data_IF_791430491289
#
_entry.id   IF_791430491289
#
_cell.length_a   1.000
_cell.length_b   1.000
_cell.length_c   1.000
_cell.angle_alpha   90.00
_cell.angle_beta   90.00
_cell.angle_gamma   90.00
#
_symmetry.space_group_name_H-M   'P 1'
#
loop_
_entity.id
_entity.type
_entity.pdbx_description
1 polymer ?
#
# COMPACT_ATOMS: atom_id res chain seq x y z
N UNK A 1 -37.15 43.22 -1.28
CA UNK A 1 -37.89 42.53 -2.37
C UNK A 1 -36.48 42.19 -3.21
N UNK A 2 -36.08 41.08 -3.49
CA UNK A 2 -35.27 39.98 -4.33
C UNK A 2 -35.80 38.97 -4.17
N UNK A 3 -35.83 38.28 -5.56
CA UNK A 3 -36.55 37.05 -5.97
C UNK A 3 -35.53 35.63 -5.68
N UNK A 4 -36.07 35.02 -5.42
CA UNK A 4 -35.38 33.55 -5.08
C UNK A 4 -36.20 32.76 -6.48
N UNK A 5 -35.25 32.16 -7.41
CA UNK A 5 -35.13 31.57 -8.58
C UNK A 5 -34.65 30.11 -8.26
N UNK A 6 -36.16 28.55 -7.76
CA UNK A 6 -35.88 27.23 -8.04
C UNK A 6 -35.28 26.92 -9.61
N UNK A 7 -34.63 26.20 -9.82
CA UNK A 7 -34.79 25.44 -11.12
C UNK A 7 -35.05 24.38 -10.72
N UNK A 8 -36.29 23.57 -11.43
CA UNK A 8 -36.53 22.57 -11.24
C UNK A 8 -35.93 21.19 -12.66
N UNK A 9 -35.05 20.38 -12.75
CA UNK A 9 -34.47 19.58 -13.31
C UNK A 9 -35.28 18.00 -13.67
N UNK A 10 -35.86 17.94 -14.76
CA UNK A 10 -37.03 16.78 -15.44
C UNK A 10 -36.41 15.77 -15.46
N UNK A 11 -36.51 14.50 -14.72
CA UNK A 11 -36.21 13.17 -15.42
C UNK A 11 -37.01 12.76 -16.70
N UNK A 12 -35.69 12.58 -17.26
CA UNK A 12 -36.03 11.43 -18.69
C UNK A 12 -35.79 9.89 -18.30
N UNK A 13 -36.92 9.36 -18.69
CA UNK A 13 -36.46 7.76 -18.68
C UNK A 13 -36.15 7.42 -19.84
N UNK A 14 -35.45 5.84 -20.14
CA UNK A 14 -35.05 5.42 -20.81
C UNK A 14 -35.65 4.36 -20.56
N UNK A 15 -36.68 3.58 -21.05
CA UNK A 15 -36.45 1.41 -21.58
C UNK A 15 -35.65 1.13 -22.37
N UNK A 16 -34.95 0.07 -22.36
CA UNK A 16 -34.62 -0.69 -23.46
C UNK A 16 -34.79 -2.29 -23.16
N UNK A 17 -35.26 -2.92 -22.99
CA UNK A 17 -35.36 -3.82 -24.17
C UNK A 17 -34.13 -5.47 -24.23
N UNK A 18 -34.71 -5.83 -23.83
CA UNK A 18 -34.33 -7.62 -23.52
C UNK A 18 -33.41 -7.95 -24.95
N UNK A 19 -32.41 -8.84 -24.58
CA UNK A 19 -31.86 -9.83 -26.24
C UNK A 19 -31.40 -11.07 -25.44
N UNK A 20 -31.89 -12.07 -25.57
CA UNK A 20 -31.67 -13.51 -26.11
C UNK A 20 -30.11 -13.89 -25.48
N UNK A 21 -30.38 -14.82 -24.28
CA UNK A 21 -29.51 -15.86 -23.97
C UNK A 21 -29.43 -17.14 -25.07
N UNK A 22 -28.25 -17.28 -25.32
CA UNK A 22 -28.03 -18.89 -26.40
C UNK A 22 -26.97 -18.96 -26.50
N UNK A 23 -26.28 -20.39 -26.61
CA UNK A 23 -24.74 -20.90 -26.50
C UNK A 23 -24.47 -20.73 -25.18
N UNK A 24 -23.94 -22.35 -24.68
CA UNK A 24 -23.81 -23.52 -25.60
C UNK A 24 -22.43 -24.20 -24.87
N UNK A 25 -22.54 -25.03 -24.18
CA UNK A 25 -21.70 -26.46 -23.56
C UNK A 25 -20.61 -26.56 -24.37
N UNK A 26 -19.24 -26.06 -24.38
CA UNK A 26 -18.12 -27.26 -24.69
C UNK A 26 -17.11 -27.11 -23.26
N UNK A 27 -17.17 -27.78 -22.58
CA UNK A 27 -15.59 -28.00 -21.93
C UNK A 27 -14.55 -29.56 -22.48
N UNK A 28 -13.76 -28.53 -23.13
CA UNK A 28 -12.61 -29.86 -23.31
C UNK A 28 -11.27 -29.12 -22.46
N UNK A 29 -11.61 -30.63 -21.51
CA UNK A 29 -10.15 -30.55 -20.60
C UNK A 29 -8.80 -31.06 -21.28
N UNK A 30 -8.35 -30.33 -21.48
CA UNK A 30 -6.66 -30.76 -21.94
C UNK A 30 -5.71 -30.78 -20.75
N UNK A 31 -4.97 -32.07 -20.48
CA UNK A 31 -4.13 -31.89 -19.50
C UNK A 31 -2.99 -31.08 -19.92
N UNK A 32 -2.12 -30.21 -19.07
CA UNK A 32 -1.16 -30.20 -19.38
C UNK A 32 0.11 -31.24 -19.19
N UNK A 33 1.01 -31.59 -20.16
CA UNK A 33 1.91 -32.24 -20.26
C UNK A 33 3.20 -31.50 -19.38
N UNK A 34 3.92 -32.69 -18.26
CA UNK A 34 4.43 -32.15 -17.25
C UNK A 34 5.94 -31.82 -18.26
N UNK A 35 6.49 -30.88 -17.69
CA UNK A 35 7.65 -30.32 -18.24
C UNK A 35 8.99 -29.99 -17.23
N UNK A 36 9.93 -31.04 -17.74
CA UNK A 36 10.70 -31.64 -16.98
C UNK A 36 11.65 -29.66 -16.41
N UNK A 37 11.58 -29.82 -15.27
CA UNK A 37 12.18 -28.91 -14.50
C UNK A 37 14.11 -28.89 -14.75
N UNK A 38 14.98 -28.49 -15.79
CA UNK A 38 15.90 -28.09 -15.49
C UNK A 38 16.62 -27.57 -14.60
N UNK A 39 17.62 -28.29 -14.01
CA UNK A 39 18.10 -27.51 -12.64
C UNK A 39 18.81 -26.34 -12.91
N UNK A 40 18.60 -25.01 -11.68
CA UNK A 40 19.78 -23.94 -12.23
C UNK A 40 21.21 -24.28 -12.24
N UNK A 41 21.79 -24.85 -13.25
CA UNK A 41 23.14 -24.54 -13.15
C UNK A 41 23.54 -22.72 -13.53
N UNK A 42 24.51 -22.28 -12.86
CA UNK A 42 25.53 -21.59 -13.55
C UNK A 42 25.25 -19.94 -12.77
N UNK A 43 26.45 -19.60 -12.08
CA UNK A 43 26.70 -18.02 -11.87
C UNK A 43 26.60 -17.22 -13.54
N UNK A 44 25.44 -17.01 -13.82
CA UNK A 44 25.50 -16.13 -15.34
C UNK A 44 24.68 -14.91 -14.41
N UNK A 45 25.50 -13.63 -14.70
CA UNK A 45 24.60 -12.70 -14.31
C UNK A 45 23.29 -12.31 -14.91
N UNK A 46 22.19 -12.35 -14.02
CA UNK A 46 20.62 -12.35 -14.52
C UNK A 46 20.82 -11.68 -15.60
N UNK A 47 20.35 -11.65 -16.91
CA UNK A 47 19.53 -11.23 -18.01
C UNK A 47 18.08 -11.28 -17.70
N UNK A 48 17.67 -10.16 -17.04
CA UNK A 48 15.89 -10.22 -16.61
C UNK A 48 15.90 -8.92 -15.74
N UNK A 49 14.27 -8.29 -16.14
CA UNK A 49 13.84 -7.23 -15.59
C UNK A 49 13.54 -7.62 -14.15
N UNK A 50 13.68 -6.67 -13.53
CA UNK A 50 13.26 -6.61 -12.01
C UNK A 50 12.53 -5.62 -11.34
N UNK A 51 11.73 -5.80 -11.08
CA UNK A 51 10.14 -4.82 -10.00
C UNK A 51 10.54 -5.02 -8.80
N UNK A 52 10.56 -3.78 -8.23
CA UNK A 52 10.68 -3.54 -6.97
C UNK A 52 9.50 -2.43 -6.59
N UNK A 53 9.21 -1.91 -5.32
CA UNK A 53 8.72 -0.32 -5.15
C UNK A 53 9.63 -0.04 -3.92
N UNK A 54 9.70 1.48 -3.52
CA UNK A 54 10.07 2.31 -2.79
C UNK A 54 9.56 3.51 -2.33
N UNK A 55 9.27 3.27 -1.23
CA UNK A 55 8.72 4.67 -0.13
C UNK A 55 9.34 6.02 -0.62
N UNK A 56 8.96 7.11 -1.07
CA UNK A 56 9.81 8.55 -1.10
C UNK A 56 9.84 8.94 0.04
N UNK A 57 11.27 9.04 0.29
CA UNK A 57 11.78 9.24 1.63
C UNK A 57 11.79 10.60 1.55
N UNK A 58 11.93 11.36 0.55
CA UNK A 58 11.62 13.27 0.12
C UNK A 58 12.71 13.95 -0.64
N UNK A 59 13.66 12.32 -1.04
CA UNK A 59 14.31 12.53 -1.75
C UNK A 59 14.44 12.90 -3.77
N UNK A 60 12.71 12.57 -4.06
CA UNK A 60 12.44 13.21 -4.96
C UNK A 60 13.08 12.52 -6.41
N UNK A 61 12.57 11.32 -6.02
CA UNK A 61 12.64 9.83 -7.19
C UNK A 61 12.26 10.62 -8.13
N UNK A 62 13.13 10.37 -9.45
CA UNK A 62 12.68 10.86 -10.81
C UNK A 62 11.31 9.83 -11.57
N UNK A 63 10.24 10.40 -12.10
CA UNK A 63 8.81 9.45 -11.98
C UNK A 63 8.82 9.83 -13.53
N UNK A 64 9.53 10.33 -14.40
CA UNK A 64 9.19 11.30 -15.78
C UNK A 64 10.46 10.48 -16.56
N UNK A 65 11.88 10.23 -16.11
CA UNK A 65 12.97 9.90 -16.70
C UNK A 65 12.89 8.58 -16.21
N UNK A 66 14.11 7.89 -16.74
CA UNK A 66 15.07 6.66 -16.54
C UNK A 66 15.92 7.02 -15.72
N UNK A 67 16.81 6.62 -14.33
CA UNK A 67 17.56 6.63 -13.84
C UNK A 67 18.67 5.49 -13.24
N UNK A 68 19.22 5.53 -13.42
CA UNK A 68 20.50 4.14 -12.94
C UNK A 68 20.25 2.82 -11.84
N UNK A 69 20.38 1.89 -11.70
CA UNK A 69 20.28 0.89 -10.49
C UNK A 69 20.97 1.79 -9.04
N UNK A 70 22.10 2.00 -9.46
CA UNK A 70 23.71 2.53 -8.71
C UNK A 70 22.73 3.78 -8.02
N UNK A 71 22.04 4.59 -8.45
CA UNK A 71 21.25 6.14 -7.81
C UNK A 71 19.61 5.83 -6.63
N UNK A 72 19.92 4.48 -6.39
CA UNK A 72 18.48 4.04 -5.05
C UNK A 72 19.20 4.15 -4.03
N UNK A 73 20.52 4.40 -3.61
CA UNK A 73 21.08 4.11 -2.73
C UNK A 73 20.39 5.79 -2.19
N UNK A 74 20.69 6.93 -3.11
CA UNK A 74 20.35 8.00 -3.17
C UNK A 74 18.84 8.29 -2.72
N UNK A 75 17.93 7.21 -2.62
CA UNK A 75 16.68 7.22 -2.45
C UNK A 75 16.55 6.77 -1.08
N UNK A 76 17.36 6.22 -0.47
CA UNK A 76 17.01 5.32 1.54
C UNK A 76 17.36 4.24 0.62
N UNK A 77 17.38 3.05 -0.40
CA UNK A 77 17.34 1.97 -0.13
C UNK A 77 18.96 1.31 0.11
N UNK A 78 19.05 0.58 0.85
CA UNK A 78 20.45 0.25 1.46
C UNK A 78 21.08 -0.66 0.04
N UNK A 79 22.56 -0.50 0.04
CA UNK A 79 23.57 -0.82 -0.47
C UNK A 79 23.25 -1.98 -0.95
N UNK A 80 23.36 -2.80 0.05
CA UNK A 80 23.06 -4.42 -0.01
C UNK A 80 21.68 -4.90 -0.72
N UNK A 81 21.00 -4.27 -0.37
CA UNK A 81 19.26 -3.83 -1.25
C UNK A 81 19.90 -4.01 -2.85
N UNK A 82 20.77 -3.05 -3.02
CA UNK A 82 20.89 -2.44 -4.41
C UNK A 82 21.86 -3.71 -4.92
N UNK A 83 22.63 -4.34 -4.19
CA UNK A 83 23.73 -5.40 -4.47
C UNK A 83 22.72 -6.79 -4.91
N UNK A 84 21.84 -7.09 -4.15
CA UNK A 84 20.31 -8.13 -4.59
C UNK A 84 20.04 -7.27 -6.11
N UNK A 85 19.44 -6.50 -5.73
CA UNK A 85 18.36 -6.48 -7.54
C UNK A 85 19.58 -6.28 -8.22
N UNK A 86 20.80 -5.96 -8.57
CA UNK A 86 21.76 -5.85 -9.65
C UNK A 86 22.10 -6.98 -9.59
N UNK A 87 21.59 -8.50 -8.87
CA UNK A 87 22.31 -9.76 -9.19
C UNK A 87 21.02 -10.53 -10.22
N UNK A 88 19.56 -9.64 -9.77
CA UNK A 88 18.43 -9.90 -10.43
C UNK A 88 17.97 -10.45 -9.15
N UNK A 89 17.80 -10.45 -8.00
CA UNK A 89 17.18 -10.54 -6.67
C UNK A 89 16.23 -9.72 -6.39
N UNK A 90 14.94 -10.08 -6.37
CA UNK A 90 13.68 -8.75 -5.96
C UNK A 90 13.88 -9.16 -4.58
N UNK A 91 14.80 -10.18 -3.98
CA UNK A 91 13.94 -10.59 -2.39
C UNK A 91 13.71 -9.87 -1.19
N UNK A 92 12.34 -9.84 -1.71
CA UNK A 92 11.23 -8.98 -0.79
C UNK A 92 9.79 -9.35 -0.78
N UNK A 93 9.42 -9.89 -2.49
CA UNK A 93 7.84 -10.43 -1.63
C UNK A 93 7.60 -11.82 -1.16
N UNK A 94 7.65 -11.26 0.31
CA UNK A 94 7.19 -12.10 0.89
C UNK A 94 5.74 -12.75 0.65
N UNK A 95 5.36 -14.37 0.42
CA UNK A 95 4.48 -15.32 0.49
C UNK A 95 3.20 -14.73 0.99
N UNK A 96 2.29 -13.66 0.10
CA UNK A 96 0.98 -14.26 0.38
C UNK A 96 0.34 -15.08 0.87
N UNK A 97 -0.28 -14.62 2.15
CA UNK A 97 -1.25 -15.72 2.63
C UNK A 97 -2.52 -15.53 2.04
N UNK A 98 -3.15 -16.72 2.21
CA UNK A 98 -4.87 -16.68 1.66
C UNK A 98 -6.31 -16.52 2.86
N UNK A 99 -7.12 -15.27 2.18
CA UNK A 99 -8.36 -15.46 2.42
C UNK A 99 -8.82 -15.72 3.80
N UNK A 100 -9.59 -14.80 4.31
CA UNK A 100 -10.98 -14.92 4.84
C UNK A 100 -11.70 -13.27 4.62
N UNK A 101 -12.73 -13.91 4.10
CA UNK A 101 -14.06 -12.81 4.15
C UNK A 101 -15.09 -13.10 4.79
N UNK A 102 -15.60 -11.99 5.88
CA UNK A 102 -17.10 -12.11 6.51
C UNK A 102 -17.62 -10.64 6.99
N UNK A 103 -18.51 -10.31 6.61
CA UNK A 103 -19.26 -8.96 6.65
C UNK A 103 -20.44 -9.40 7.75
N UNK A 104 -19.78 -8.28 8.82
CA UNK A 104 -20.99 -8.20 10.39
C UNK A 104 -21.06 -6.91 10.20
N UNK A 105 -22.31 -6.64 11.48
CA UNK A 105 -22.83 -5.11 11.82
C UNK A 105 -22.59 -4.37 12.85
N UNK A 106 -23.83 -2.99 12.91
CA UNK A 106 -23.21 -2.48 13.84
C UNK A 106 -22.09 -2.36 15.02
N UNK A 107 -20.85 -1.47 15.37
CA UNK A 107 -19.86 -1.58 16.39
C UNK A 107 -19.86 -1.92 17.90
N UNK A 108 -19.66 -3.30 17.93
CA UNK A 108 -19.73 -3.04 19.61
C UNK A 108 -18.54 -2.35 20.39
N UNK A 109 -18.19 -2.70 21.40
CA UNK A 109 -17.38 -1.87 22.21
C UNK A 109 -16.01 -3.29 21.86
N UNK A 110 -14.93 -2.41 21.28
CA UNK A 110 -13.91 -2.90 20.71
C UNK A 110 -13.42 -4.31 21.74
N UNK A 111 -12.85 -5.36 20.92
CA UNK A 111 -12.62 -6.78 21.54
C UNK A 111 -11.20 -6.54 22.34
N UNK A 112 -11.11 -7.41 23.19
CA UNK A 112 -10.31 -7.52 24.42
C UNK A 112 -9.01 -7.99 23.76
N UNK A 113 -7.88 -6.62 24.36
CA UNK A 113 -6.93 -6.90 23.21
C UNK A 113 -6.35 -6.12 22.45
N UNK A 114 -7.74 -5.36 22.08
CA UNK A 114 -7.50 -4.32 20.84
C UNK A 114 -6.65 -2.93 21.44
N UNK A 115 -6.64 -3.08 22.28
CA UNK A 115 -5.32 -1.72 22.65
C UNK A 115 -4.00 -1.98 22.70
N UNK A 116 -3.98 -3.44 22.85
CA UNK A 116 -2.50 -3.61 23.18
C UNK A 116 -1.46 -3.09 22.02
N UNK A 117 -0.25 -2.62 22.18
CA UNK A 117 0.77 -2.19 21.73
C UNK A 117 1.38 -3.27 21.22
N UNK A 118 1.41 -2.89 19.57
CA UNK A 118 2.52 -3.81 18.69
C UNK A 118 3.26 -3.26 18.03
N UNK A 119 3.68 -1.63 17.76
CA UNK A 119 4.95 -1.05 17.41
C UNK A 119 4.68 0.30 17.98
N UNK A 120 6.19 0.80 17.91
CA UNK A 120 5.95 2.16 18.49
C UNK A 120 7.36 3.00 17.63
N UNK A 121 7.46 4.30 17.60
CA UNK A 121 8.40 4.51 16.74
C UNK A 121 8.08 6.52 16.93
N UNK A 122 8.89 7.13 16.32
CA UNK A 122 8.90 8.51 16.03
C UNK A 122 7.99 9.04 14.75
N UNK A 123 7.36 9.74 14.73
CA UNK A 123 6.91 10.58 13.50
C UNK A 123 7.53 11.45 12.91
N UNK A 124 7.37 12.04 11.64
CA UNK A 124 9.06 12.80 11.25
C UNK A 124 9.22 14.10 11.92
N UNK A 125 8.26 14.72 12.93
CA UNK A 125 8.57 15.49 13.97
C UNK A 125 8.77 15.25 15.61
N UNK A 126 8.96 14.22 16.07
CA UNK A 126 9.32 13.08 17.10
C UNK A 126 8.56 13.37 18.31
N UNK A 127 7.49 12.97 17.57
CA UNK A 127 6.43 12.44 18.09
C UNK A 127 5.72 11.12 18.59
N UNK A 128 5.80 10.65 20.01
CA UNK A 128 5.58 9.10 20.40
C UNK A 128 4.52 8.65 18.87
N UNK A 129 4.79 7.80 18.07
CA UNK A 129 3.45 7.37 17.73
C UNK A 129 3.38 5.66 18.09
N UNK A 130 2.43 5.31 18.14
CA UNK A 130 1.81 3.99 18.35
C UNK A 130 1.05 3.30 17.65
N UNK A 131 1.73 1.90 17.75
CA UNK A 131 0.40 1.08 16.70
C UNK A 131 -0.30 -0.05 17.41
N UNK A 132 -1.64 -0.08 17.76
CA UNK A 132 -2.12 -0.91 18.30
C UNK A 132 -2.77 -2.33 17.47
N UNK A 133 -2.81 -3.34 18.62
CA UNK A 133 -3.49 -4.29 17.76
C UNK A 133 -4.89 -3.87 17.09
N UNK A 134 -5.80 -3.09 17.36
CA UNK A 134 -6.83 -2.80 16.79
C UNK A 134 -7.49 -4.02 16.37
N UNK A 135 -9.02 -4.37 15.51
CA UNK A 135 -10.04 -5.11 15.39
C UNK A 135 -10.63 -4.50 13.90
N UNK A 136 -11.12 -5.42 13.41
CA UNK A 136 -11.59 -5.16 12.27
C UNK A 136 -12.87 -6.47 12.02
N UNK A 137 -14.03 -5.44 11.73
CA UNK A 137 -15.47 -6.21 11.58
C UNK A 137 -15.57 -6.61 9.92
N UNK A 138 -14.82 -7.04 9.27
CA UNK A 138 -15.23 -7.19 8.18
C UNK A 138 -15.65 -5.90 7.14
N UNK A 139 -16.21 -5.10 7.59
CA UNK A 139 -17.01 -3.79 6.73
C UNK A 139 -16.02 -2.48 7.43
N UNK A 140 -16.56 -1.24 7.92
CA UNK A 140 -15.69 0.07 7.85
C UNK A 140 -15.58 0.11 9.41
N UNK A 141 -15.83 -0.39 10.04
CA UNK A 141 -15.51 -0.03 11.48
C UNK A 141 -14.34 -0.90 11.93
N UNK A 142 -13.72 -0.33 13.33
CA UNK A 142 -12.55 -1.17 13.51
C UNK A 142 -11.18 -0.22 13.36
N UNK A 143 -10.27 -0.23 14.37
CA UNK A 143 -8.88 0.47 13.94
C UNK A 143 -7.95 -0.43 13.85
N UNK A 144 -6.52 0.16 13.95
CA UNK A 144 -5.29 -0.49 14.06
C UNK A 144 -4.89 -1.64 13.22
N UNK A 145 -4.04 -2.27 13.83
CA UNK A 145 -3.10 -3.01 12.95
C UNK A 145 -3.67 -4.25 12.05
N UNK A 146 -4.83 -4.62 12.76
CA UNK A 146 -5.69 -5.81 12.57
C UNK A 146 -6.69 -5.38 11.54
N UNK A 147 -6.85 -3.82 11.21
CA UNK A 147 -7.84 -3.25 10.15
C UNK A 147 -6.76 -3.30 8.66
N UNK A 148 -5.57 -2.14 9.55
CA UNK A 148 -4.69 -2.05 8.17
C UNK A 148 -4.11 -3.35 7.45
N UNK A 149 -3.97 -4.44 8.11
CA UNK A 149 -3.22 -5.40 7.61
C UNK A 149 -4.33 -6.09 6.57
N UNK A 150 -5.54 -6.94 6.89
CA UNK A 150 -6.38 -7.37 6.81
C UNK A 150 -7.42 -6.69 5.31
N UNK A 151 -7.98 -5.11 5.68
CA UNK A 151 -8.87 -4.50 5.13
C UNK A 151 -7.60 -3.73 4.04
N UNK A 152 -6.56 -3.19 3.92
CA UNK A 152 -5.89 -2.44 3.39
C UNK A 152 -4.83 -2.93 2.97
N UNK A 153 -4.20 -4.04 3.68
CA UNK A 153 -2.93 -4.77 3.13
C UNK A 153 -1.50 -3.73 3.36
N UNK A 154 -1.80 -3.36 4.10
CA UNK A 154 -0.31 -2.55 4.68
C UNK A 154 0.44 -3.06 5.88
N UNK A 155 1.48 -3.04 5.86
CA UNK A 155 2.42 -3.31 6.83
C UNK A 155 2.64 -2.26 8.07
N UNK A 156 3.10 -2.98 9.49
CA UNK A 156 3.40 -1.70 9.93
C UNK A 156 4.32 -1.05 9.82
N UNK A 157 5.83 -1.65 9.12
CA UNK A 157 6.61 -0.96 8.49
C UNK A 157 6.16 0.44 7.54
N UNK A 158 5.36 0.07 6.27
CA UNK A 158 4.52 0.87 5.64
C UNK A 158 3.91 1.91 6.41
N UNK A 159 3.23 1.96 7.27
CA UNK A 159 2.13 3.37 8.27
C UNK A 159 3.81 3.76 9.30
N UNK A 160 4.68 3.15 9.61
CA UNK A 160 5.89 3.92 10.20
C UNK A 160 6.83 5.06 8.52
N UNK A 161 7.31 4.25 7.74
CA UNK A 161 7.70 4.84 6.49
C UNK A 161 6.75 5.92 6.15
N UNK A 162 5.21 5.73 5.93
CA UNK A 162 4.07 6.58 5.95
C UNK A 162 4.41 7.89 6.63
N UNK A 163 4.47 7.94 8.27
CA UNK A 163 4.68 8.87 8.85
C UNK A 163 5.66 9.48 9.08
N UNK A 164 6.87 8.73 8.52
CA UNK A 164 8.18 9.34 8.82
C UNK A 164 9.03 9.86 7.98
N UNK A 165 8.32 9.66 6.65
CA UNK A 165 8.44 10.69 5.68
C UNK A 165 7.30 10.77 4.58
N UNK A 166 6.64 11.84 5.45
CA UNK A 166 5.69 12.10 3.98
C UNK A 166 6.50 13.07 3.41
N UNK A 167 5.07 13.18 2.21
CA UNK A 167 5.19 14.17 1.47
C UNK A 167 5.94 15.52 1.73
N UNK A 168 6.99 16.07 1.46
CA UNK A 168 7.94 17.62 1.81
C UNK A 168 6.72 18.78 1.57
N UNK A 169 5.32 18.42 1.38
CA UNK A 169 4.41 19.96 1.20
C UNK A 169 3.95 19.66 2.56
N UNK A 170 2.51 21.09 2.54
CA UNK A 170 1.42 20.49 3.64
C UNK A 170 0.67 19.74 3.69
N UNK A 171 0.51 19.26 2.29
CA UNK A 171 -0.30 18.32 1.98
C UNK A 171 0.13 17.27 2.50
N UNK A 172 1.80 16.67 3.32
CA UNK A 172 1.91 15.78 3.61
C UNK A 172 1.47 15.50 4.83
N UNK A 173 1.16 16.37 5.57
CA UNK A 173 0.90 16.15 7.12
C UNK A 173 -0.12 16.98 7.40
N UNK A 174 -1.01 17.16 7.87
CA UNK A 174 -3.22 17.63 7.60
C UNK A 174 -3.61 17.13 9.34
N UNK A 175 -3.64 18.14 9.61
CA UNK A 175 -4.61 17.87 11.23
C UNK A 175 -5.65 18.44 10.86
N UNK A 176 -6.52 17.44 11.68
CA UNK A 176 -8.04 16.98 11.59
C UNK A 176 -8.66 16.84 12.49
N UNK A 177 -7.66 17.87 13.84
CA UNK A 177 -8.26 17.53 15.10
C UNK A 177 -7.68 17.63 16.05
N UNK A 178 -7.36 17.86 17.48
CA UNK A 178 -6.49 18.55 18.21
C UNK A 178 -5.13 17.69 18.17
N UNK A 179 -5.88 16.31 18.34
CA UNK A 179 -4.38 15.22 18.35
C UNK A 179 -4.54 14.73 17.18
N UNK A 180 -5.11 14.49 15.80
CA UNK A 180 -5.17 13.81 15.10
C UNK A 180 -4.61 14.69 13.36
N UNK A 181 -3.98 13.45 12.94
CA UNK A 181 -2.71 13.66 11.90
C UNK A 181 -3.29 12.80 10.66
N UNK A 182 -3.48 13.21 9.97
CA UNK A 182 -3.50 12.41 8.28
C UNK A 182 -1.43 12.68 7.76
N UNK A 183 -1.22 11.71 7.78
CA UNK A 183 0.27 11.66 6.59
C UNK A 183 0.00 10.97 5.58
N UNK A 184 0.26 11.35 4.44
CA UNK A 184 1.03 10.73 2.88
C UNK A 184 2.28 10.99 2.58
N UNK A 185 2.38 9.54 2.40
CA UNK A 185 3.81 9.33 1.32
C UNK A 185 3.37 8.60 -0.29
N UNK A 186 4.53 8.66 -0.74
CA UNK A 186 4.00 8.50 -2.55
C UNK A 186 4.79 6.78 -1.99
N UNK A 187 4.60 5.99 -2.89
CA UNK A 187 5.22 4.70 -3.12
C UNK A 187 5.40 4.60 -4.64
N UNK A 188 6.31 4.34 -4.85
CA UNK A 188 7.03 4.29 -6.20
C UNK A 188 7.14 2.96 -6.67
N UNK A 189 6.08 1.98 -7.70
CA UNK A 189 7.00 0.76 -8.23
C UNK A 189 7.51 1.00 -9.44
N UNK A 190 9.10 0.47 -9.04
CA UNK A 190 10.15 0.83 -10.22
C UNK A 190 10.28 -0.67 -10.61
N UNK A 191 10.08 -0.64 -12.26
CA UNK A 191 10.50 -1.46 -13.01
C UNK A 191 12.44 -0.96 -13.82
N UNK A 192 13.47 -1.98 -13.68
CA UNK A 192 14.23 -2.32 -14.07
C UNK A 192 14.65 -2.94 -14.50
N UNK A 193 15.46 -2.38 -16.21
CA UNK A 193 16.23 -3.80 -17.01
C UNK A 193 17.18 -3.77 -17.53
N UNK A 194 17.92 -4.34 -17.93
CA UNK A 194 19.65 -4.51 -18.55
C UNK A 194 19.79 -5.38 -17.88
N UNK A 195 21.80 -5.15 -17.57
CA UNK A 195 22.30 -5.57 -16.85
C UNK A 195 23.17 -5.38 -15.89
N UNK A 196 23.37 -5.69 -14.67
CA UNK A 196 24.25 -5.71 -13.42
C UNK A 196 24.17 -4.14 -13.10
N UNK A 197 25.05 -3.47 -13.15
CA UNK A 197 25.12 -1.97 -12.68
C UNK A 197 24.89 -0.97 -13.88
N UNK A 198 24.50 -1.61 -15.13
CA UNK A 198 23.99 -0.62 -15.91
C UNK A 198 22.35 -0.89 -16.88
N UNK A 199 22.00 -1.27 -15.36
CA UNK A 199 20.55 -1.91 -15.13
C UNK A 199 19.77 0.09 -15.33
N UNK A 200 19.12 0.34 -16.01
CA UNK A 200 17.88 1.45 -16.18
C UNK A 200 17.01 0.82 -15.44
N UNK A 201 16.25 1.65 -14.73
CA UNK A 201 15.27 2.06 -13.93
C UNK A 201 13.97 2.93 -14.53
N UNK A 202 13.28 2.41 -14.07
CA UNK A 202 12.09 3.74 -13.90
C UNK A 202 10.81 3.59 -13.51
N UNK A 203 10.44 4.84 -13.45
CA UNK A 203 8.98 4.61 -12.52
C UNK A 203 8.12 4.38 -13.35
N UNK A 204 7.15 3.29 -12.86
CA UNK A 204 5.80 2.64 -13.76
C UNK A 204 5.08 2.85 -13.27
N UNK A 205 4.44 3.31 -11.94
CA UNK A 205 3.49 3.27 -10.69
C UNK A 205 3.59 4.03 -9.75
N UNK A 206 2.86 4.98 -9.55
CA UNK A 206 2.66 5.54 -8.30
C UNK A 206 1.72 6.09 -7.28
N UNK A 207 1.61 5.23 -6.07
CA UNK A 207 0.36 5.39 -4.96
C UNK A 207 0.39 6.11 -3.94
N UNK A 208 -0.10 6.86 -3.38
CA UNK A 208 -0.34 7.57 -2.05
C UNK A 208 -0.47 6.77 -1.52
N UNK A 209 0.51 6.24 0.15
CA UNK A 209 -0.59 6.02 1.26
C UNK A 209 -0.76 6.94 1.93
N UNK A 210 -1.82 7.00 2.47
CA UNK A 210 -2.31 7.74 3.57
C UNK A 210 -2.43 6.88 4.95
N UNK A 211 -1.71 7.65 5.90
CA UNK A 211 -1.67 7.17 7.50
C UNK A 211 -2.38 8.07 8.02
N UNK A 212 -3.78 7.55 9.01
CA UNK A 212 -4.12 8.51 10.21
C UNK A 212 -3.83 8.01 11.31
N UNK A 213 -3.22 9.23 12.41
CA UNK A 213 -2.99 7.97 13.46
C UNK A 213 -3.22 9.44 14.78
N UNK A 214 -3.91 9.19 15.60
CA UNK A 214 -4.42 9.64 17.05
C UNK A 214 -3.11 9.92 17.90
N UNK A 215 -2.88 11.20 18.42
CA UNK A 215 -1.83 10.98 19.47
C UNK A 215 -2.18 11.09 21.03
N UNK A 216 -3.54 11.33 21.17
CA UNK A 216 -4.33 11.38 22.28
C UNK A 216 -3.48 10.43 22.93
N UNK A 217 -3.11 10.67 23.89
CA UNK A 217 -2.73 9.58 25.15
C UNK A 217 -3.85 8.72 25.91
N UNK A 218 -3.73 7.49 25.90
CA UNK A 218 -4.24 6.25 26.56
C UNK A 218 -4.09 6.60 27.68
N UNK A 219 -4.42 5.72 29.15
CA UNK A 219 -4.68 5.35 30.12
C UNK A 219 -2.78 4.75 30.80
N UNK A 220 -2.37 4.02 29.71
CA UNK A 220 -1.09 3.83 29.75
C UNK A 220 0.42 4.51 29.41
N UNK A 221 -0.35 6.19 28.99
CA UNK A 221 0.95 6.80 28.40
C UNK A 221 1.11 6.76 27.44
N UNK A 222 0.70 6.04 26.45
CA UNK A 222 1.39 5.93 25.15
C UNK A 222 -0.18 6.33 24.44
N UNK A 223 0.19 6.90 22.77
CA UNK A 223 -0.89 7.14 22.28
C UNK A 223 -1.93 6.52 21.58
N UNK A 224 -2.73 6.98 21.30
CA UNK A 224 -4.21 5.93 20.26
C UNK A 224 -3.52 5.31 19.43
N UNK A 225 -3.02 6.01 18.76
CA UNK A 225 -1.99 5.57 17.61
C UNK A 225 -2.05 5.71 16.20
N UNK A 226 -1.80 5.13 15.27
CA UNK A 226 -2.90 4.72 13.94
C UNK A 226 -4.07 4.03 14.24
N UNK A 227 -4.87 4.51 13.39
CA UNK A 227 -6.54 4.43 13.45
C UNK A 227 -6.97 3.67 12.48
N UNK A 228 -5.81 4.37 11.63
CA UNK A 228 -5.75 3.68 9.77
C UNK A 228 -5.27 3.52 8.84
N UNK A 229 -4.42 3.03 7.61
CA UNK A 229 -4.17 3.24 7.29
C UNK A 229 -4.63 2.57 5.28
N UNK A 230 -3.82 3.47 4.41
CA UNK A 230 -4.76 2.90 3.27
C UNK A 230 -4.12 3.40 2.02
N UNK A 231 -4.31 2.92 0.65
CA UNK A 231 -3.64 3.70 -0.53
C UNK A 231 -5.00 4.59 -1.11
N UNK A 232 -5.04 5.96 -1.25
CA UNK A 232 -5.53 6.65 -1.81
C UNK A 232 -6.12 6.12 -3.48
N UNK A 233 -7.39 6.07 -3.79
CA UNK A 233 -7.92 6.17 -4.90
C UNK A 233 -8.09 4.62 -5.38
N UNK A 234 -7.29 3.66 -4.34
CA UNK A 234 -7.76 2.20 -4.37
C UNK A 234 -8.87 1.48 -3.27
N UNK A 235 -10.05 1.00 -3.77
CA UNK A 235 -10.85 0.28 -3.24
C UNK A 235 -10.41 -0.74 -2.56
N UNK A 236 -10.63 -0.31 -1.05
CA UNK A 236 -10.23 -2.13 -0.28
C UNK A 236 -8.96 -2.19 -0.11
N UNK A 237 -8.25 -3.21 -0.40
CA UNK A 237 -6.93 -3.39 -0.02
C UNK A 237 -5.83 -2.86 -1.30
N UNK A 238 -4.49 -2.12 -0.91
CA UNK A 238 -3.29 -2.06 -1.50
C UNK A 238 -3.01 -3.47 -2.57
N UNK A 239 -2.13 -2.86 -3.30
CA UNK A 239 -1.39 -3.91 -4.00
C UNK A 239 0.02 -4.02 -3.32
N UNK A 240 -0.05 -5.31 -3.71
CA UNK A 240 1.20 -6.77 -2.56
C UNK A 240 2.65 -5.31 -2.98
N UNK A 241 2.56 -5.04 -4.16
CA UNK A 241 4.07 -4.14 -4.36
C UNK A 241 4.14 -3.21 -3.33
N UNK A 242 2.77 -2.63 -2.88
CA UNK A 242 3.36 -1.44 -1.93
C UNK A 242 3.67 -1.92 -0.14
N UNK A 243 2.90 -3.21 -0.09
CA UNK A 243 3.47 -3.83 1.43
C UNK A 243 4.70 -4.32 1.64
N UNK A 244 5.27 -4.76 0.29
CA UNK A 244 6.71 -5.22 0.57
C UNK A 244 7.45 -4.05 -0.07
N UNK A 245 7.65 -3.25 -0.44
CA UNK A 245 8.51 -1.94 -0.60
C UNK A 245 9.46 -2.06 -0.09
N UNK A 246 10.79 -1.88 -0.50
CA UNK A 246 12.46 -2.64 -0.16
C UNK A 246 12.92 -1.65 0.67
N UNK A 247 12.72 -0.60 0.95
CA UNK A 247 13.21 0.58 1.90
C UNK A 247 12.20 0.36 3.08
N UNK A 248 11.59 -0.22 3.31
CA UNK A 248 11.05 -0.69 5.11
C UNK A 248 10.78 -1.95 5.80
#
# INVERSE_FOLDING_TARGET
MHTVRKCVGKRVGTTSAALVAGLGTVLAMSAPAQADTAGPGGAGGSRGSVEFSVFDTGAGMPRDKSFQLKELTDYGVPKRTMEKLAAGDAGGAGKARADVNAQAPAAPAAPPGSYDVVGEWKDKDGWDAAMRRGYWDGGNAGFGMTKIDQKHNLSLDAVKATTMYPRPTPAGKEQLGATTYNYRTEVNHVECSGWWIFRSCRVTETLTVLAGIDYRKLPDGKAFGAVTAFCEGVPGRCPDWVRNAINI
#
